data_IF_611590907550
#
_entry.id   IF_611590907550
#
_cell.length_a   1.000
_cell.length_b   1.000
_cell.length_c   1.000
_cell.angle_alpha   90.00
_cell.angle_beta   90.00
_cell.angle_gamma   90.00
#
_symmetry.space_group_name_H-M   'P 1'
#
loop_
_entity.id
_entity.type
_entity.pdbx_description
1 polymer ?
#
# COMPACT_ATOMS: atom_id res chain seq x y z
N UNK A 1 7.71 14.25 -3.27
CA UNK A 1 7.95 15.22 -2.57
C UNK A 1 9.11 14.70 -1.84
N UNK A 2 9.98 15.86 -1.36
CA UNK A 2 10.89 15.50 -0.11
C UNK A 2 10.40 15.32 1.06
N UNK A 3 11.32 14.32 1.92
CA UNK A 3 10.73 14.34 3.23
C UNK A 3 11.00 15.80 3.99
N UNK A 4 12.06 16.29 3.88
CA UNK A 4 12.20 17.98 4.47
C UNK A 4 11.18 19.05 4.22
N UNK A 5 10.16 18.76 2.43
CA UNK A 5 9.15 19.51 2.10
C UNK A 5 8.21 19.10 3.73
N UNK A 6 8.26 18.75 4.46
CA UNK A 6 7.18 18.09 4.86
C UNK A 6 6.48 19.12 6.22
N UNK A 7 6.82 19.95 6.48
CA UNK A 7 6.29 21.08 7.07
C UNK A 7 5.10 21.04 8.22
N UNK A 8 4.63 21.63 9.10
CA UNK A 8 3.70 21.27 10.13
C UNK A 8 1.77 21.51 9.48
N UNK A 9 1.47 22.58 8.16
CA UNK A 9 0.90 22.72 7.43
C UNK A 9 0.32 21.77 6.48
N UNK A 10 1.38 21.30 5.69
CA UNK A 10 1.24 20.02 5.17
C UNK A 10 0.80 18.73 5.68
N UNK A 11 1.71 18.38 7.05
CA UNK A 11 0.91 17.55 7.81
C UNK A 11 -0.46 17.73 8.48
N UNK A 12 -0.92 18.55 8.62
CA UNK A 12 -2.44 18.87 9.02
C UNK A 12 -2.86 18.87 7.88
N UNK A 13 -2.77 18.92 6.80
CA UNK A 13 -3.82 18.75 5.51
C UNK A 13 -3.80 17.31 5.08
N UNK A 14 -2.59 16.39 4.88
CA UNK A 14 -2.37 15.45 4.58
C UNK A 14 -3.57 14.35 6.01
N UNK A 15 -3.28 14.87 7.24
CA UNK A 15 -4.11 14.50 8.87
C UNK A 15 -5.97 14.43 8.35
N UNK A 16 -6.09 15.37 7.76
CA UNK A 16 -7.64 15.56 6.83
C UNK A 16 -7.71 14.16 5.37
N UNK A 17 -7.13 14.42 4.71
CA UNK A 17 -7.47 13.31 3.57
C UNK A 17 -6.94 11.80 4.29
N UNK A 18 -5.86 11.80 5.25
CA UNK A 18 -5.89 10.43 5.72
C UNK A 18 -7.24 9.69 6.58
N UNK A 19 -8.20 10.17 6.91
CA UNK A 19 -9.05 9.67 7.77
C UNK A 19 -10.54 10.36 6.84
N UNK A 20 -10.03 10.84 6.11
CA UNK A 20 -11.72 11.01 5.13
C UNK A 20 -11.72 9.48 4.27
N UNK A 21 -13.15 8.97 4.06
CA UNK A 21 -13.48 7.38 3.75
C UNK A 21 -13.32 7.71 1.63
N UNK A 22 -13.50 8.97 1.30
CA UNK A 22 -13.51 9.85 0.09
C UNK A 22 -12.45 9.64 -0.35
N UNK A 23 -11.39 9.59 0.11
CA UNK A 23 -9.65 8.91 -0.51
C UNK A 23 -9.16 7.71 0.33
N UNK A 24 -8.14 7.10 -0.49
CA UNK A 24 -7.18 6.07 -0.02
C UNK A 24 -7.95 4.56 0.07
N UNK A 25 -9.30 4.34 -0.38
CA UNK A 25 -9.92 3.26 -0.90
C UNK A 25 -8.92 2.26 -2.33
N UNK A 26 -8.58 1.54 -2.18
CA UNK A 26 -8.24 0.71 -3.54
C UNK A 26 -9.38 -0.85 -3.90
N UNK A 27 -9.43 -1.25 -5.23
CA UNK A 27 -10.21 -2.64 -5.69
C UNK A 27 -9.18 -4.00 -5.64
N UNK A 28 -8.87 -4.94 -5.17
CA UNK A 28 -8.83 -5.83 -5.73
C UNK A 28 -10.06 -6.64 -6.25
N UNK A 29 -10.27 -6.94 -7.22
CA UNK A 29 -11.28 -7.88 -8.34
C UNK A 29 -10.28 -9.16 -8.34
N UNK A 30 -10.90 -10.42 -8.12
CA UNK A 30 -9.91 -11.35 -8.69
C UNK A 30 -10.57 -11.92 -9.54
N UNK A 31 -9.27 -12.52 -10.74
CA UNK A 31 -9.54 -13.18 -12.03
C UNK A 31 -9.69 -14.79 -11.58
N UNK A 32 -8.47 -15.07 -10.58
CA UNK A 32 -8.03 -16.39 -10.65
C UNK A 32 -8.74 -16.11 -8.98
N UNK A 33 -8.73 -17.63 -8.35
CA UNK A 33 -8.35 -17.96 -6.69
C UNK A 33 -6.92 -16.82 -6.13
N UNK A 34 -6.99 -16.00 -5.58
CA UNK A 34 -6.32 -14.82 -5.19
C UNK A 34 -5.90 -15.07 -3.37
N UNK A 35 -4.62 -15.66 -3.16
CA UNK A 35 -4.33 -15.70 -2.03
C UNK A 35 -2.91 -14.63 -1.56
N UNK A 36 -2.47 -13.78 -2.41
CA UNK A 36 -1.41 -12.74 -2.22
C UNK A 36 -1.61 -12.02 -1.13
N UNK A 37 -2.62 -11.01 -0.89
CA UNK A 37 -2.82 -9.99 -0.05
C UNK A 37 -2.67 -10.61 1.15
N UNK A 38 -1.77 -9.64 1.66
CA UNK A 38 -1.37 -9.75 3.37
C UNK A 38 -2.13 -8.23 3.55
N UNK A 39 -2.73 -8.47 4.89
CA UNK A 39 -2.99 -7.09 4.88
C UNK A 39 -3.02 -7.04 7.24
N UNK A 40 -2.74 -5.72 7.80
CA UNK A 40 -2.86 -5.51 9.18
C UNK A 40 -3.82 -4.91 9.40
N UNK A 41 -4.85 -5.56 9.84
CA UNK A 41 -6.50 -4.34 10.43
C UNK A 41 -5.53 -3.44 11.08
N UNK A 42 -6.63 -2.13 10.76
CA UNK A 42 -6.53 -1.39 11.98
C UNK A 42 -5.39 -0.21 11.31
N UNK A 43 -4.09 -1.03 10.99
CA UNK A 43 -3.13 0.02 10.40
C UNK A 43 -3.25 1.37 9.54
N UNK A 44 -4.40 1.32 8.91
CA UNK A 44 -4.78 2.58 8.11
C UNK A 44 -5.57 3.48 9.17
N UNK A 45 -5.33 3.29 10.29
CA UNK A 45 -5.96 4.16 11.60
C UNK A 45 -4.96 5.05 12.03
N UNK A 46 -3.22 5.12 11.85
CA UNK A 46 -2.35 5.82 11.99
C UNK A 46 -1.54 6.04 10.60
N UNK A 47 -0.87 7.47 10.84
CA UNK A 47 -0.41 8.06 9.76
C UNK A 47 1.39 7.57 10.08
N UNK A 48 1.79 6.67 11.11
CA UNK A 48 2.97 6.17 11.39
C UNK A 48 2.98 4.80 11.06
N UNK A 49 4.48 4.17 10.90
CA UNK A 49 4.75 2.55 11.13
C UNK A 49 5.55 2.81 12.95
N UNK A 50 4.70 1.78 13.00
CA UNK A 50 5.39 0.85 14.58
C UNK A 50 6.47 0.33 14.74
N UNK A 51 7.54 0.44 15.48
CA UNK A 51 8.70 0.01 15.69
C UNK A 51 8.85 -1.31 15.29
N UNK A 52 9.65 -1.94 14.11
CA UNK A 52 9.68 -3.60 13.44
C UNK A 52 9.25 -3.48 12.23
N UNK A 53 8.17 -2.15 12.02
CA UNK A 53 7.70 -2.24 10.66
C UNK A 53 8.76 -1.32 9.64
N UNK A 54 8.88 -2.39 8.86
CA UNK A 54 10.02 -1.95 8.01
C UNK A 54 9.78 -1.88 6.38
N UNK A 55 9.70 -0.95 5.45
CA UNK A 55 9.57 -0.76 4.17
C UNK A 55 10.11 -1.52 3.41
N UNK A 56 9.81 -2.90 2.56
CA UNK A 56 10.65 -3.72 2.05
C UNK A 56 10.20 -4.05 0.58
N UNK A 57 9.52 -2.83 0.02
CA UNK A 57 8.78 -2.70 -1.56
C UNK A 57 9.94 -2.53 -2.13
N UNK A 58 11.52 -2.41 -1.86
CA UNK A 58 12.01 -2.07 -2.80
C UNK A 58 13.31 -3.11 -3.04
N UNK A 59 12.90 -4.40 -2.01
CA UNK A 59 13.59 -5.56 -2.08
C UNK A 59 13.22 -6.39 -3.42
N UNK A 60 14.55 -6.54 -4.53
CA UNK A 60 14.55 -6.93 -5.55
C UNK A 60 13.77 -8.87 -5.68
N UNK A 61 14.56 -9.35 -4.39
CA UNK A 61 14.13 -10.26 -4.28
C UNK A 61 12.79 -11.10 -3.41
N UNK A 62 11.98 -10.47 -3.35
CA UNK A 62 10.45 -10.90 -2.89
C UNK A 62 9.56 -10.69 -4.40
N UNK A 63 10.53 -10.22 -5.41
CA UNK A 63 9.84 -10.02 -7.03
C UNK A 63 10.65 -11.23 -7.87
N UNK A 64 11.38 -11.87 -7.59
CA UNK A 64 12.71 -12.48 -8.32
C UNK A 64 13.47 -12.95 -7.42
N UNK A 65 13.76 -14.48 -7.21
CA UNK A 65 14.82 -14.70 -6.39
C UNK A 65 16.12 -15.22 -7.18
N UNK A 66 17.00 -15.17 -6.87
CA UNK A 66 18.14 -16.18 -7.79
C UNK A 66 17.48 -17.52 -8.75
N UNK A 67 18.22 -17.08 -10.37
CA UNK A 67 17.77 -18.50 -10.80
C UNK A 67 17.84 -20.14 -10.18
N UNK A 68 18.88 -19.95 -9.36
CA UNK A 68 19.14 -21.37 -8.60
C UNK A 68 18.46 -21.82 -7.25
N UNK A 69 16.92 -21.11 -7.44
CA UNK A 69 16.46 -21.27 -6.46
C UNK A 69 14.96 -22.12 -6.43
N UNK A 70 14.59 -23.17 -6.22
CA UNK A 70 13.27 -23.72 -6.90
C UNK A 70 12.31 -22.89 -6.37
N UNK A 71 11.53 -23.74 -6.98
CA UNK A 71 10.18 -22.48 -6.38
C UNK A 71 9.55 -23.28 -5.05
N UNK A 72 9.56 -24.24 -4.46
CA UNK A 72 9.91 -24.52 -2.78
C UNK A 72 10.25 -23.35 -2.36
N UNK A 73 11.84 -22.86 -2.43
CA UNK A 73 12.43 -22.02 -1.78
C UNK A 73 11.86 -20.85 -1.87
N UNK A 74 11.55 -20.30 -3.22
CA UNK A 74 10.88 -18.96 -3.27
C UNK A 74 9.80 -18.70 -2.68
N UNK A 75 8.76 -19.74 -2.85
CA UNK A 75 8.09 -19.78 -1.77
C UNK A 75 8.01 -19.26 0.08
N UNK A 76 9.01 -20.48 0.16
CA UNK A 76 9.44 -20.17 1.45
C UNK A 76 10.04 -18.60 2.14
N UNK A 77 10.72 -18.29 0.88
CA UNK A 77 10.95 -16.78 0.66
C UNK A 77 10.17 -15.76 1.17
N UNK A 78 9.01 -15.81 -0.27
CA UNK A 78 8.15 -14.78 0.34
C UNK A 78 6.93 -14.86 1.59
N UNK A 79 6.59 -16.08 1.74
CA UNK A 79 5.84 -16.34 2.72
C UNK A 79 6.41 -16.41 3.85
N UNK A 80 7.66 -16.72 4.68
CA UNK A 80 8.72 -16.05 5.67
C UNK A 80 8.39 -14.21 5.23
N UNK A 81 8.48 -13.88 4.21
CA UNK A 81 8.67 -12.19 4.45
C UNK A 81 7.29 -11.44 4.69
N UNK A 82 5.90 -12.08 4.50
CA UNK A 82 4.03 -12.30 4.63
C UNK A 82 4.41 -12.12 5.91
N UNK A 83 4.93 -13.16 6.60
CA UNK A 83 4.60 -13.76 7.69
C UNK A 83 5.21 -12.66 9.25
N UNK A 84 6.49 -12.46 8.89
CA UNK A 84 7.42 -11.70 9.19
C UNK A 84 7.36 -10.05 9.83
N UNK A 85 5.96 -9.74 8.96
CA UNK A 85 5.03 -8.49 9.11
C UNK A 85 4.03 -8.81 10.57
N UNK A 86 4.12 -8.01 11.81
CA UNK A 86 3.53 -8.09 12.21
C UNK A 86 1.97 -7.93 12.33
N UNK A 87 1.31 -9.29 12.86
CA UNK A 87 -0.16 -8.51 12.59
C UNK A 87 -0.87 -8.54 11.67
N UNK A 88 -0.36 -9.20 10.25
CA UNK A 88 -0.88 -9.68 8.82
C UNK A 88 -1.66 -10.56 8.70
N UNK A 89 -2.59 -10.33 8.33
CA UNK A 89 -3.46 -11.45 8.12
C UNK A 89 -3.52 -11.97 5.98
N UNK A 90 -3.53 -13.08 5.84
CA UNK A 90 -3.74 -13.15 4.55
C UNK A 90 -5.28 -13.10 3.82
N UNK A 91 -5.71 -12.28 3.02
CA UNK A 91 -6.92 -12.39 2.47
C UNK A 91 -6.86 -13.57 1.47
N UNK A 92 -8.20 -14.34 0.98
CA UNK A 92 -8.39 -15.23 0.09
C UNK A 92 -9.74 -14.81 -0.05
N UNK A 93 -9.63 -14.88 -1.79
CA UNK A 93 -10.34 -13.95 -2.70
C UNK A 93 -10.66 -15.23 -3.73
N UNK A 94 -12.22 -15.62 -3.95
CA UNK A 94 -12.15 -16.49 -5.11
C UNK A 94 -12.40 -15.82 -6.55
N UNK A 95 -12.38 -16.59 -7.69
CA UNK A 95 -12.58 -15.36 -8.99
C UNK A 95 -14.47 -15.16 -8.97
N UNK A 96 -14.13 -13.76 -9.07
CA UNK A 96 -15.26 -12.75 -9.16
C UNK A 96 -14.98 -12.34 -7.72
N UNK A 97 -14.68 -12.57 -6.72
CA UNK A 97 -14.87 -11.88 -5.50
C UNK A 97 -14.29 -10.06 -5.61
N UNK A 98 -14.85 -9.42 -4.72
CA UNK A 98 -14.44 -7.64 -4.73
C UNK A 98 -13.90 -7.37 -3.83
N UNK A 99 -12.81 -7.31 -3.41
CA UNK A 99 -12.34 -6.55 -1.79
C UNK A 99 -11.92 -4.81 -2.58
N UNK A 100 -12.88 -3.98 -0.98
CA UNK A 100 -12.48 -2.50 -1.09
C UNK A 100 -11.58 -2.77 0.27
N UNK A 101 -10.25 -1.98 0.15
CA UNK A 101 -9.62 -2.03 1.37
C UNK A 101 -9.13 -0.60 1.41
N UNK A 102 -8.55 0.33 2.66
CA UNK A 102 -7.94 1.40 2.76
C UNK A 102 -6.54 0.93 2.53
N UNK A 103 -6.33 1.29 1.65
CA UNK A 103 -4.67 1.79 0.88
C UNK A 103 -3.63 2.21 1.43
N UNK A 104 -3.75 3.21 2.14
CA UNK A 104 -3.41 3.45 3.82
C UNK A 104 -2.27 2.39 4.86
N UNK A 105 -3.48 1.44 4.70
CA UNK A 105 -3.45 -0.13 5.38
C UNK A 105 -2.02 -0.49 5.08
N UNK A 106 -0.94 -0.89 6.26
CA UNK A 106 -0.11 -2.18 6.06
C UNK A 106 0.07 -2.79 4.91
N UNK A 107 0.38 -3.67 4.47
CA UNK A 107 -0.53 -4.42 3.32
C UNK A 107 1.32 -4.74 2.31
N UNK A 108 1.09 -6.50 2.34
CA UNK A 108 1.95 -7.00 1.45
C UNK A 108 1.26 -7.53 0.09
N UNK A 109 2.05 -7.95 -0.93
CA UNK A 109 1.58 -9.02 -2.03
C UNK A 109 2.73 -10.30 -2.06
N UNK A 110 2.14 -11.40 -1.86
CA UNK A 110 3.07 -12.84 -1.99
C UNK A 110 2.81 -12.94 -3.53
N UNK A 111 3.92 -13.52 -3.86
CA UNK A 111 3.60 -13.86 -5.77
C UNK A 111 4.48 -15.48 -5.77
N UNK A 112 3.60 -16.08 -5.23
CA UNK A 112 4.41 -17.41 -6.22
C UNK A 112 4.81 -17.63 -7.28
N UNK A 113 6.15 -18.20 -7.88
CA UNK A 113 6.63 -18.28 -8.87
C UNK A 113 5.62 -19.16 -9.89
N UNK A 114 4.81 -19.97 -9.63
CA UNK A 114 4.40 -21.37 -10.27
C UNK A 114 2.55 -21.31 -10.41
N UNK A 115 2.43 -20.03 -9.53
CA UNK A 115 0.82 -19.77 -9.74
C UNK A 115 0.20 -18.58 -10.26
N UNK A 116 -0.38 -18.50 -11.63
CA UNK A 116 -1.01 -17.57 -11.91
C UNK A 116 -1.52 -16.70 -11.78
N UNK A 117 -1.50 -15.49 -11.44
CA UNK A 117 -2.10 -14.65 -10.50
C UNK A 117 -3.03 -13.44 -11.44
N UNK A 118 -4.07 -13.05 -11.79
CA UNK A 118 -4.53 -11.78 -12.19
C UNK A 118 -5.43 -11.04 -11.37
N UNK A 119 -5.91 -9.83 -11.43
CA UNK A 119 -6.38 -9.19 -10.26
C UNK A 119 -6.97 -7.87 -11.12
N UNK A 120 -8.19 -7.26 -11.31
CA UNK A 120 -8.42 -5.89 -11.24
C UNK A 120 -8.22 -4.89 -10.16
N UNK A 121 -7.00 -3.92 -10.53
CA UNK A 121 -7.08 -2.74 -9.41
C UNK A 121 -7.96 -1.52 -9.92
N UNK A 122 -8.19 -0.74 -9.12
CA UNK A 122 -8.80 0.53 -9.42
C UNK A 122 -8.94 1.13 -7.95
N UNK A 123 -9.43 2.71 -7.93
CA UNK A 123 -9.81 3.47 -6.89
C UNK A 123 -10.69 3.74 -6.78
N UNK A 124 -11.54 3.14 -5.55
CA UNK A 124 -13.12 3.87 -5.28
C UNK A 124 -12.76 5.00 -4.56
N UNK A 125 -13.40 6.16 -5.30
CA UNK A 125 -12.83 7.85 -4.97
C UNK A 125 -14.16 8.33 -4.93
N UNK A 126 -14.57 9.89 -3.90
CA UNK A 126 -15.68 10.20 -4.94
C UNK A 126 -15.76 10.91 -5.01
N UNK A 127 -16.91 11.56 -6.15
CA UNK A 127 -17.25 12.43 -7.54
C UNK A 127 -16.40 13.54 -7.12
N UNK A 128 -16.91 14.01 -5.64
CA UNK A 128 -16.75 15.23 -5.73
C UNK A 128 -14.86 15.87 -5.05
N UNK A 129 -13.82 14.76 -5.69
CA UNK A 129 -12.71 15.06 -5.40
C UNK A 129 -11.68 16.05 -5.84
N UNK A 130 -12.19 16.48 -7.13
CA UNK A 130 -11.40 17.23 -7.87
C UNK A 130 -10.97 19.10 -7.01
N UNK A 131 -11.51 19.10 -6.05
CA UNK A 131 -11.47 20.76 -5.84
C UNK A 131 -10.27 20.24 -4.54
N UNK A 132 -10.27 18.93 -3.83
CA UNK A 132 -9.45 18.82 -3.01
C UNK A 132 -7.73 18.06 -3.66
N UNK A 133 -7.86 17.26 -4.91
CA UNK A 133 -6.69 17.41 -5.78
C UNK A 133 -6.23 18.32 -6.28
N UNK A 134 -6.85 19.38 -5.97
CA UNK A 134 -6.47 20.86 -6.48
C UNK A 134 -5.62 21.56 -5.43
N UNK A 135 -6.51 21.60 -4.33
CA UNK A 135 -5.88 21.99 -3.02
C UNK A 135 -4.64 21.17 -2.69
N UNK A 136 -4.93 19.83 -2.63
CA UNK A 136 -3.67 18.97 -2.61
C UNK A 136 -2.36 19.63 -3.22
N UNK A 137 -2.44 19.86 -4.42
CA UNK A 137 -1.58 20.22 -5.22
C UNK A 137 -0.70 21.73 -4.83
N UNK A 138 -1.61 22.70 -4.41
CA UNK A 138 -1.33 23.74 -3.74
C UNK A 138 -0.51 23.58 -2.86
N UNK A 139 -1.17 22.82 -1.42
CA UNK A 139 -0.49 22.77 -0.43
C UNK A 139 1.10 21.89 -0.77
N UNK A 140 1.30 21.23 -1.54
CA UNK A 140 2.48 20.15 -1.89
C UNK A 140 2.95 22.01 -2.26
N UNK A 141 2.75 22.23 -3.42
CA UNK A 141 4.24 23.12 -3.63
C UNK A 141 4.26 24.36 -3.18
N UNK A 142 3.03 24.53 -2.03
CA UNK A 142 3.75 25.50 -1.28
C UNK A 142 4.48 25.29 -0.13
N UNK A 143 4.36 23.94 0.15
CA UNK A 143 5.25 23.52 1.30
C UNK A 143 6.95 23.24 0.45
N UNK A 144 7.11 23.28 -0.95
CA UNK A 144 8.73 22.75 -1.49
C UNK A 144 8.85 24.42 -1.53
N UNK A 145 7.98 25.27 -1.55
CA UNK A 145 8.95 26.56 -1.73
C UNK A 145 9.23 27.37 -0.42
N UNK A 146 8.16 26.75 0.58
CA UNK A 146 8.65 27.06 1.92
C UNK A 146 10.17 26.55 2.58
N UNK A 147 10.14 25.09 1.83
CA UNK A 147 11.88 24.46 2.27
C UNK A 147 12.60 25.24 1.37
N UNK A 148 12.58 25.54 0.15
CA UNK A 148 13.30 26.52 -0.55
C UNK A 148 13.71 27.39 0.11
N UNK A 149 13.14 28.27 1.03
CA UNK A 149 13.20 29.63 1.50
C UNK A 149 13.98 29.42 2.84
N UNK A 150 14.24 28.44 3.24
CA UNK A 150 15.21 27.89 4.58
C UNK A 150 16.42 27.69 4.51
#
# INVERSE_FOLDING_TARGET
MPVEARDDELKAYLAKLWYDLRFYNQVNCALYADSSTWFVPGSHLRAHDLPGEKQSTQDPSLRAGPETWSNEKMEQHVLKHCRDMPGAMQTHLDPGDFMIYRNLAWHCGLYLPYQPRATIHDIVSHQDRDPWREEWAKVKQAAVQRMKSR
#
